data_IF_781136988783
#
_entry.id   IF_781136988783
#
_cell.length_a   1.000
_cell.length_b   1.000
_cell.length_c   1.000
_cell.angle_alpha   90.00
_cell.angle_beta   90.00
_cell.angle_gamma   90.00
#
_symmetry.space_group_name_H-M   'P 1'
#
loop_
_entity.id
_entity.type
_entity.pdbx_description
1 polymer ?
#
# COMPACT_ATOMS: atom_id res chain seq x y z
N UNK A 1 -15.78 -37.33 2.27
CA UNK A 1 -16.40 -35.86 2.04
C UNK A 1 -15.41 -34.76 3.21
N UNK A 2 -15.16 -34.06 2.00
CA UNK A 2 -14.38 -32.70 2.29
C UNK A 2 -14.30 -31.90 2.85
N UNK A 3 -14.77 -30.94 4.09
CA UNK A 3 -14.87 -30.13 4.83
C UNK A 3 -13.81 -29.37 3.97
N UNK A 4 -14.41 -28.27 2.80
CA UNK A 4 -13.12 -26.90 2.84
C UNK A 4 -13.40 -25.80 3.94
N UNK A 5 -12.21 -25.58 5.23
CA UNK A 5 -12.52 -24.63 5.56
C UNK A 5 -12.02 -23.59 5.02
N UNK A 6 -12.78 -22.58 4.21
CA UNK A 6 -12.77 -21.50 3.81
C UNK A 6 -12.01 -20.63 4.60
N UNK A 7 -10.66 -20.26 4.76
CA UNK A 7 -10.77 -19.11 5.69
C UNK A 7 -11.50 -18.35 5.77
N UNK A 8 -12.22 -17.92 6.87
CA UNK A 8 -13.01 -16.59 6.97
C UNK A 8 -12.16 -15.78 6.59
N UNK A 9 -13.03 -14.18 5.89
CA UNK A 9 -12.08 -13.04 6.01
C UNK A 9 -11.78 -12.54 7.13
N UNK A 10 -12.79 -12.68 8.45
CA UNK A 10 -12.44 -12.23 9.94
C UNK A 10 -11.67 -12.53 10.34
N UNK A 11 -11.30 -13.97 9.53
CA UNK A 11 -9.67 -15.17 10.50
C UNK A 11 -8.23 -13.90 10.04
N UNK A 12 -8.55 -13.20 8.85
CA UNK A 12 -7.57 -12.44 8.16
C UNK A 12 -7.15 -10.93 8.68
N UNK A 13 -8.18 -10.76 9.25
CA UNK A 13 -8.45 -9.21 10.18
C UNK A 13 -7.02 -8.97 10.98
N UNK A 14 -6.24 -7.84 11.53
CA UNK A 14 -5.25 -7.64 11.79
C UNK A 14 -5.48 -6.83 13.33
N UNK A 15 -5.08 -6.68 14.51
CA UNK A 15 -5.12 -5.89 15.52
C UNK A 15 -4.40 -4.67 15.23
N UNK A 16 -5.28 -3.84 15.40
CA UNK A 16 -4.50 -2.32 15.10
C UNK A 16 -4.73 -1.57 16.21
N UNK A 17 -4.40 -0.60 16.60
CA UNK A 17 -4.82 1.21 17.49
C UNK A 17 -4.20 2.37 17.08
N UNK A 18 -4.59 3.43 17.22
CA UNK A 18 -4.22 4.31 17.21
C UNK A 18 -4.77 5.48 18.11
N UNK A 19 -3.79 6.42 18.89
CA UNK A 19 -4.26 7.23 19.79
C UNK A 19 -5.14 6.26 20.76
N UNK A 20 -5.09 5.23 20.94
CA UNK A 20 -5.43 4.35 22.24
C UNK A 20 -7.06 3.69 21.76
N UNK A 21 -7.46 4.21 20.41
CA UNK A 21 -8.79 3.29 19.76
C UNK A 21 -8.15 2.42 19.13
N UNK A 22 -8.95 1.16 19.41
CA UNK A 22 -8.16 0.05 18.98
C UNK A 22 -9.07 -0.19 17.69
N UNK A 23 -9.24 -0.74 16.41
CA UNK A 23 -9.81 -1.55 15.08
C UNK A 23 -8.79 -2.21 14.58
N UNK A 24 -9.52 -3.02 13.44
CA UNK A 24 -9.06 -4.38 12.60
C UNK A 24 -9.15 -4.31 11.76
N UNK A 25 -7.97 -4.23 11.10
CA UNK A 25 -7.02 -4.02 9.60
C UNK A 25 -7.37 -5.32 8.96
N UNK A 26 -7.99 -5.03 7.39
CA UNK A 26 -8.57 -6.27 6.47
C UNK A 26 -6.93 -5.91 5.80
N UNK A 27 -6.60 -4.79 5.19
CA UNK A 27 -5.28 -4.96 4.38
C UNK A 27 -4.93 -3.25 4.07
N UNK A 28 -3.88 -3.44 4.33
CA UNK A 28 -3.03 -1.86 3.87
C UNK A 28 -1.98 -2.24 2.36
N UNK A 29 -2.02 -0.91 1.68
CA UNK A 29 -1.56 -0.50 1.07
C UNK A 29 -0.91 0.98 0.93
N UNK A 30 0.62 0.15 0.33
CA UNK A 30 1.32 1.49 0.05
C UNK A 30 2.40 1.83 -1.07
N UNK A 31 2.27 3.34 -1.47
CA UNK A 31 3.34 3.59 -3.09
C UNK A 31 3.84 4.26 -2.28
N UNK A 32 5.50 3.78 -2.84
CA UNK A 32 6.91 4.25 -2.65
C UNK A 32 7.87 4.56 -3.74
N UNK A 33 8.66 4.98 -3.55
CA UNK A 33 9.59 4.90 -5.08
C UNK A 33 10.73 6.50 -4.83
N UNK A 34 11.19 6.68 -6.32
CA UNK A 34 11.67 7.43 -6.59
C UNK A 34 10.84 8.93 -7.33
N UNK A 35 11.34 9.79 -7.25
CA UNK A 35 10.28 10.81 -8.61
C UNK A 35 11.65 10.93 -9.93
N UNK A 36 10.96 10.50 -10.79
CA UNK A 36 12.25 10.19 -11.63
C UNK A 36 11.51 11.09 -12.83
N UNK A 37 12.12 11.57 -13.47
CA UNK A 37 11.65 12.72 -14.97
C UNK A 37 12.67 12.25 -16.00
N UNK A 38 11.91 11.17 -17.24
CA UNK A 38 12.48 10.84 -18.70
C UNK A 38 12.64 11.83 -19.30
N UNK A 39 13.77 12.57 -19.94
CA UNK A 39 14.01 12.87 -20.55
C UNK A 39 14.10 12.78 -22.17
N UNK A 40 13.89 12.64 -23.34
CA UNK A 40 13.91 12.38 -24.70
C UNK A 40 14.41 13.61 -25.12
N UNK A 41 15.68 13.14 -26.17
CA UNK A 41 16.83 14.19 -26.78
C UNK A 41 16.71 13.92 -28.50
N UNK A 42 16.58 14.18 -29.53
CA UNK A 42 16.81 13.85 -31.20
C UNK A 42 18.13 13.65 -30.96
N UNK A 43 17.75 12.63 -32.06
CA UNK A 43 19.35 11.73 -32.49
C UNK A 43 19.80 11.21 -30.97
N UNK A 44 19.25 10.40 -29.78
CA UNK A 44 19.93 9.95 -28.92
C UNK A 44 19.01 8.97 -28.46
N UNK A 45 19.33 7.52 -28.74
CA UNK A 45 18.69 6.16 -28.69
C UNK A 45 18.60 5.94 -27.19
N UNK A 46 18.85 6.48 -26.44
CA UNK A 46 18.75 6.11 -24.98
C UNK A 46 18.15 7.40 -23.99
N UNK A 47 17.32 7.11 -23.50
CA UNK A 47 16.53 8.38 -22.91
C UNK A 47 17.48 8.90 -21.42
N UNK A 48 16.99 10.18 -20.99
CA UNK A 48 18.07 10.53 -19.72
C UNK A 48 17.14 10.25 -18.86
N UNK A 49 17.43 9.77 -17.60
CA UNK A 49 16.72 9.95 -16.66
C UNK A 49 17.53 10.31 -15.25
N UNK A 50 16.13 11.53 -15.07
CA UNK A 50 16.84 12.61 -13.92
C UNK A 50 16.18 12.36 -12.33
N UNK A 51 16.93 11.68 -11.85
CA UNK A 51 16.60 11.24 -10.68
C UNK A 51 16.16 12.73 -9.14
N UNK A 52 15.22 12.97 -9.27
CA UNK A 52 14.32 14.65 -8.01
C UNK A 52 14.13 14.29 -7.12
N UNK A 53 14.51 12.96 -6.51
CA UNK A 53 14.47 12.47 -4.99
C UNK A 53 13.57 11.35 -4.76
N UNK A 54 13.12 11.67 -3.45
CA UNK A 54 12.24 10.91 -2.66
C UNK A 54 9.96 10.95 -3.48
N UNK A 55 10.10 10.06 -3.77
CA UNK A 55 8.55 10.36 -4.11
C UNK A 55 7.46 10.72 -2.90
N UNK A 56 6.52 11.44 -3.03
CA UNK A 56 5.17 11.29 -1.86
C UNK A 56 5.21 9.96 -1.22
N UNK A 57 5.09 9.52 -0.52
CA UNK A 57 4.91 7.73 0.40
C UNK A 57 3.17 8.54 0.00
N UNK A 58 2.26 7.24 -0.11
CA UNK A 58 1.03 7.33 0.50
C UNK A 58 0.86 5.98 0.82
N UNK A 59 -0.08 5.60 1.85
CA UNK A 59 -0.17 4.59 2.65
C UNK A 59 -2.00 4.53 2.81
N UNK A 60 -2.78 3.86 2.19
CA UNK A 60 -4.15 3.23 2.21
C UNK A 60 -4.60 1.96 3.38
N UNK A 61 -5.24 2.05 4.22
CA UNK A 61 -5.18 1.31 4.99
C UNK A 61 -6.96 0.76 5.64
N UNK A 62 -7.77 -0.35 4.66
CA UNK A 62 -9.05 -0.83 5.23
C UNK A 62 -8.90 -1.14 6.51
N UNK A 63 -9.92 -0.98 7.16
CA UNK A 63 -10.05 -1.17 8.79
C UNK A 63 -11.46 -0.66 9.12
N UNK A 64 -11.59 -1.76 10.02
CA UNK A 64 -13.07 -1.90 10.48
C UNK A 64 -12.73 -1.74 12.10
N UNK A 65 -14.13 -0.15 12.80
CA UNK A 65 -14.31 -0.05 13.99
C UNK A 65 -15.36 -0.39 14.32
N UNK A 66 -15.54 -0.93 15.13
CA UNK A 66 -17.16 -2.00 16.09
C UNK A 66 -17.22 -1.15 17.28
N UNK A 67 -18.34 -0.51 17.61
CA UNK A 67 -18.64 0.14 18.75
C UNK A 67 -17.80 1.16 19.58
N UNK A 68 -17.82 2.13 18.64
CA UNK A 68 -16.84 3.08 18.92
C UNK A 68 -18.47 4.38 19.77
#
# INVERSE_FOLDING_TARGET
MAFFSSTDWRDRLRDASFRGVPFSVEDDEGTFGRRVQVHEYPNRDKPFTEDLGRATRRMTINAYLIGG
#
